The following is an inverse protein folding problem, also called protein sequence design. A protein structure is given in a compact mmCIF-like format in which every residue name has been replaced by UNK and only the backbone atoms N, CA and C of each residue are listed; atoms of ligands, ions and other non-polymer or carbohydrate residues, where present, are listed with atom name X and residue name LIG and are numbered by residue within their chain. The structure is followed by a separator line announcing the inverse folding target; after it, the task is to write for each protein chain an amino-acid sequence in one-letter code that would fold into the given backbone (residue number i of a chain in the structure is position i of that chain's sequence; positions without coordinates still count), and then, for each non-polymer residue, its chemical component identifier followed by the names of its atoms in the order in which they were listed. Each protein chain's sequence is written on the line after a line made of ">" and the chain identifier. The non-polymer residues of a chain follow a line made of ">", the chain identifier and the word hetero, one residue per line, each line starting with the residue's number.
data_IF_857227877732
#
_entry.id   IF_857227877732
#
_cell.length_a   1.000
_cell.length_b   1.000
_cell.length_c   1.000
_cell.angle_alpha   90.00
_cell.angle_beta   90.00
_cell.angle_gamma   90.00
#
_symmetry.space_group_name_H-M   'P 1'
#
loop_
_entity.id
_entity.type
_entity.pdbx_description
1 polymer ?
#
# COMPACT_ATOMS: atom_id res chain seq x y z
N UNK A 1 19.02 -6.95 18.17
CA UNK A 1 20.01 -6.53 16.36
C UNK A 1 18.19 -7.28 15.70
N UNK A 2 17.93 -5.86 15.31
CA UNK A 2 16.44 -5.99 14.64
C UNK A 2 17.68 -6.23 13.05
N UNK A 3 16.90 -7.58 12.59
CA UNK A 3 17.03 -8.50 11.07
C UNK A 3 16.34 -7.47 10.38
N UNK A 4 16.53 -6.41 9.55
CA UNK A 4 15.94 -5.46 8.42
C UNK A 4 15.54 -6.43 7.38
N UNK A 5 14.01 -7.07 7.39
CA UNK A 5 13.90 -7.92 5.89
C UNK A 5 13.86 -7.29 5.11
N UNK A 6 14.96 -7.77 4.05
CA UNK A 6 14.51 -6.83 3.00
C UNK A 6 13.55 -7.59 1.95
N UNK A 7 12.39 -6.77 1.97
CA UNK A 7 11.46 -7.00 1.01
C UNK A 7 11.31 -6.60 -0.43
N UNK A 8 10.72 -6.81 -1.09
CA UNK A 8 10.14 -5.51 -2.53
C UNK A 8 9.09 -5.20 -1.77
N UNK A 9 8.95 -3.84 -1.55
CA UNK A 9 7.11 -3.40 -1.54
C UNK A 9 6.82 -2.83 -2.59
N UNK A 10 7.16 -3.50 -4.01
CA UNK A 10 6.38 -3.76 -4.93
C UNK A 10 6.72 -4.63 -6.11
N UNK A 11 5.91 -5.59 -6.47
CA UNK A 11 5.37 -6.09 -7.23
C UNK A 11 4.52 -6.56 -8.21
N UNK A 12 5.28 -7.14 -9.29
CA UNK A 12 4.08 -7.26 -10.68
C UNK A 12 3.88 -8.67 -11.07
N UNK A 13 2.52 -8.73 -10.84
CA UNK A 13 1.93 -10.80 -11.22
C UNK A 13 1.27 -10.04 -12.68
N UNK A 14 1.37 -10.31 -13.46
CA UNK A 14 1.10 -10.48 -14.97
C UNK A 14 0.60 -8.45 -14.97
N UNK A 15 -1.10 -8.45 -15.02
CA UNK A 15 -1.71 -7.37 -14.95
C UNK A 15 -1.56 -6.79 -14.13
N UNK A 16 -1.42 -7.05 -12.54
CA UNK A 16 -1.58 -6.85 -11.09
C UNK A 16 -0.28 -6.03 -10.36
N UNK A 17 -0.73 -4.75 -10.25
CA UNK A 17 0.41 -4.33 -9.68
C UNK A 17 0.25 -4.37 -8.00
N UNK A 18 0.94 -5.16 -7.29
CA UNK A 18 0.85 -5.20 -5.89
C UNK A 18 1.65 -4.49 -5.06
N UNK A 19 1.83 -3.13 -4.22
CA UNK A 19 2.29 -3.00 -3.43
C UNK A 19 1.80 -2.39 -2.24
N UNK A 20 3.20 -2.99 -1.00
CA UNK A 20 2.63 -2.94 0.24
C UNK A 20 3.79 -1.96 1.35
N UNK A 21 3.73 -2.16 3.14
CA UNK A 21 4.40 -1.63 3.26
C UNK A 21 5.76 -2.63 4.37
N UNK A 22 5.76 -3.92 3.73
CA UNK A 22 6.01 -5.18 4.57
C UNK A 22 6.46 -6.07 3.57
N UNK A 23 6.75 -7.22 4.22
CA UNK A 23 6.93 -8.36 3.25
C UNK A 23 5.88 -9.10 3.15
N UNK A 24 4.49 -8.79 3.32
CA UNK A 24 3.54 -9.59 3.22
C UNK A 24 3.22 -9.20 1.12
N UNK A 25 4.07 -8.54 0.70
CA UNK A 25 4.21 -8.51 -0.86
C UNK A 25 4.76 -9.70 -1.34
N UNK A 26 5.47 -10.31 -0.80
CA UNK A 26 5.91 -11.42 -1.34
C UNK A 26 4.96 -12.64 -1.30
N UNK A 27 4.02 -13.00 -0.03
CA UNK A 27 2.71 -14.09 0.36
C UNK A 27 2.00 -13.26 -0.07
N UNK A 28 1.58 -12.14 -0.78
CA UNK A 28 0.46 -11.91 -1.79
C UNK A 28 0.74 -12.19 -3.39
N UNK A 29 1.78 -12.28 -3.30
CA UNK A 29 2.90 -12.41 -5.27
C UNK A 29 2.34 -13.72 -4.80
N UNK A 30 2.96 -14.40 -4.12
CA UNK A 30 3.13 -16.00 -4.50
C UNK A 30 1.69 -16.82 -4.18
N UNK A 31 0.94 -16.20 -3.64
CA UNK A 31 -0.55 -17.24 -2.96
C UNK A 31 -1.33 -16.74 -4.37
N UNK A 32 -1.15 -15.31 -4.87
CA UNK A 32 -1.88 -15.01 -6.00
C UNK A 32 -1.30 -16.00 -7.60
N UNK A 33 -0.26 -16.13 -7.81
CA UNK A 33 0.45 -16.75 -8.49
C UNK A 33 -0.24 -18.79 -8.57
N UNK A 34 -0.33 -19.26 -6.91
CA UNK A 34 -1.05 -20.47 -6.93
C UNK A 34 -3.12 -20.26 -7.34
N UNK A 35 -3.27 -18.85 -7.52
CA UNK A 35 -4.97 -18.77 -7.89
C UNK A 35 -5.99 -18.29 -6.40
N UNK A 36 -5.05 -17.87 -5.69
CA UNK A 36 -5.71 -17.66 -4.52
C UNK A 36 -6.01 -15.87 -4.45
N UNK A 37 -7.08 -15.55 -4.13
CA UNK A 37 -7.82 -14.11 -4.64
C UNK A 37 -6.76 -13.50 -3.12
N UNK A 38 -6.19 -12.22 -3.76
CA UNK A 38 -5.80 -10.91 -2.63
C UNK A 38 -6.46 -10.99 -0.92
N UNK A 39 -7.43 -11.31 -0.76
CA UNK A 39 -8.19 -11.19 0.64
C UNK A 39 -7.72 -12.99 1.20
N UNK A 40 -7.77 -14.02 0.34
CA UNK A 40 -7.14 -15.30 0.99
C UNK A 40 -5.72 -15.01 1.04
N UNK A 41 -5.25 -14.55 0.30
CA UNK A 41 -3.70 -14.29 0.52
C UNK A 41 -3.11 -13.47 1.86
N UNK A 42 -3.53 -12.86 2.28
CA UNK A 42 -3.40 -11.54 3.41
C UNK A 42 -4.30 -12.75 4.43
N UNK A 43 -5.20 -13.92 4.23
CA UNK A 43 -5.44 -14.12 5.88
C UNK A 43 -4.27 -14.85 6.58
N UNK A 44 -3.39 -15.13 5.59
CA UNK A 44 -2.19 -16.10 6.27
C UNK A 44 -1.29 -15.12 7.07
N UNK A 45 -1.52 -13.54 6.97
CA UNK A 45 -0.70 -12.59 7.73
C UNK A 45 -1.63 -11.92 8.95
N UNK A 46 -0.87 -11.41 9.65
CA UNK A 46 -1.10 -10.51 10.86
C UNK A 46 -0.62 -8.99 10.68
N UNK A 47 -0.69 -7.93 11.31
CA UNK A 47 0.50 -6.99 11.61
C UNK A 47 1.67 -6.91 11.95
N UNK A 48 2.61 -6.22 12.10
CA UNK A 48 3.80 -6.80 12.56
C UNK A 48 4.06 -6.73 14.36
N UNK A 49 4.95 -7.87 14.35
CA UNK A 49 5.30 -8.10 16.00
C UNK A 49 6.03 -7.35 16.31
N UNK A 50 5.68 -6.26 16.49
CA UNK A 50 6.47 -4.88 16.90
C UNK A 50 6.46 -4.13 18.88
N UNK A 51 5.78 -5.25 19.58
CA UNK A 51 4.97 -4.44 20.22
C UNK A 51 6.49 -3.13 21.17
N UNK A 52 4.95 -1.73 21.25
CA UNK A 52 3.81 -1.64 21.51
C UNK A 52 3.09 -1.33 20.22
N UNK A 53 3.43 -0.82 19.62
CA UNK A 53 2.82 -0.23 18.71
C UNK A 53 2.01 -1.63 17.56
N UNK A 54 2.47 -2.68 17.36
CA UNK A 54 2.21 -3.42 16.55
C UNK A 54 1.79 -2.65 15.27
N UNK A 55 2.81 -2.77 14.23
CA UNK A 55 2.38 -1.80 13.27
C UNK A 55 1.56 -2.51 12.31
N UNK A 56 0.66 -1.64 11.76
CA UNK A 56 -0.31 -2.06 10.81
C UNK A 56 0.26 -2.33 9.32
N UNK A 57 -0.18 -3.52 9.14
CA UNK A 57 0.22 -4.23 7.45
C UNK A 57 -0.72 -3.19 6.47
N UNK A 58 -0.26 -2.60 5.77
CA UNK A 58 -1.06 -2.20 4.39
C UNK A 58 -0.64 -2.89 3.36
N UNK A 59 -1.64 -2.57 2.29
CA UNK A 59 -1.32 -3.66 0.99
C UNK A 59 -2.35 -2.88 0.04
N UNK A 60 -2.12 -2.59 -1.22
CA UNK A 60 -2.53 -2.02 -2.33
C UNK A 60 -2.07 -3.36 -3.27
N UNK A 61 -3.42 -3.22 -4.23
CA UNK A 61 -3.60 -4.38 -5.44
C UNK A 61 -4.18 -3.23 -6.29
N UNK A 62 -3.87 -3.15 -7.73
CA UNK A 62 -4.03 -2.44 -8.94
C UNK A 62 -4.52 -3.53 -10.00
N UNK A 63 -5.56 -3.77 -10.76
CA UNK A 63 -5.64 -4.85 -11.66
C UNK A 63 -6.27 -4.11 -13.06
N UNK A 64 -4.63 -4.05 -13.53
CA UNK A 64 -5.07 -3.31 -15.35
C UNK A 64 -5.60 -4.41 -16.44
N UNK A 65 -6.71 -4.39 -17.10
CA UNK A 65 -7.37 -5.45 -18.04
C UNK A 65 -7.99 -4.68 -19.17
N UNK A 66 -7.96 -5.26 -20.64
CA UNK A 66 -8.78 -4.63 -21.50
C UNK A 66 -9.33 -3.07 -21.84
N UNK A 67 -9.07 -2.22 -21.29
CA UNK A 67 -9.39 -0.83 -21.15
C UNK A 67 -9.58 -0.20 -19.72
N UNK A 68 -9.42 -1.44 -19.14
CA UNK A 68 -10.26 -0.92 -17.07
C UNK A 68 -9.37 -1.19 -16.40
N UNK A 69 -9.71 -0.89 -15.31
CA UNK A 69 -8.87 -1.10 -13.73
C UNK A 69 -9.75 -1.04 -12.40
N UNK A 70 -9.48 -1.61 -11.84
CA UNK A 70 -9.91 -2.17 -9.90
C UNK A 70 -8.93 -1.89 -9.60
N UNK A 71 -9.11 -1.49 -8.05
CA UNK A 71 -8.27 -1.53 -7.34
C UNK A 71 -9.09 -1.88 -5.36
N UNK A 72 -7.95 -2.41 -4.95
CA UNK A 72 -8.16 -3.25 -3.49
C UNK A 72 -6.83 -2.43 -2.83
N UNK A 73 -7.29 -2.25 -1.55
CA UNK A 73 -6.75 -2.04 -0.15
C UNK A 73 -6.95 -2.65 0.83
N UNK A 74 -5.94 -3.22 1.52
CA UNK A 74 -6.30 -3.57 2.60
C UNK A 74 -5.40 -3.32 4.16
N UNK A 75 -5.88 -3.56 5.20
CA UNK A 75 -5.30 -3.15 6.64
C UNK A 75 -5.79 -4.41 7.27
N UNK A 76 -4.33 -4.80 7.82
CA UNK A 76 -4.29 -5.44 8.97
C UNK A 76 -3.65 -4.87 10.34
N UNK A 77 -4.06 -5.24 11.21
CA UNK A 77 -3.98 -4.16 12.41
C UNK A 77 -4.23 -4.57 13.68
N UNK A 78 -3.80 -4.78 15.23
CA UNK A 78 -4.13 -5.34 16.30
C UNK A 78 -5.20 -4.62 16.33
N UNK A 79 -6.76 -4.98 17.51
CA UNK A 79 -8.08 -4.08 18.14
C UNK A 79 -7.14 -3.50 19.13
N UNK A 80 -6.82 -2.30 19.06
CA UNK A 80 -6.89 -1.27 20.53
C UNK A 80 -5.35 -1.99 21.00
N UNK A 81 -4.40 -2.08 20.14
CA UNK A 81 -3.04 -2.75 20.70
C UNK A 81 -3.59 -4.21 21.50
N UNK A 82 -4.56 -4.59 21.32
CA UNK A 82 -4.27 -6.33 22.10
C UNK A 82 -3.44 -7.14 20.77
N UNK A 83 -2.70 -7.77 21.05
CA UNK A 83 -2.12 -8.79 20.77
C UNK A 83 -2.46 -9.87 20.21
N UNK A 84 -3.72 -10.16 20.62
CA UNK A 84 -4.93 -11.30 20.79
C UNK A 84 -5.72 -11.45 19.82
N UNK A 85 -6.01 -9.99 18.85
CA UNK A 85 -7.06 -9.90 17.70
C UNK A 85 -6.19 -9.05 17.07
N UNK A 86 -6.57 -9.66 15.69
CA UNK A 86 -5.93 -8.95 13.78
C UNK A 86 -7.68 -8.61 13.75
N UNK A 87 -7.65 -7.72 13.88
CA UNK A 87 -8.70 -6.93 12.15
C UNK A 87 -8.65 -6.38 10.90
N UNK A 88 -9.13 -7.36 10.47
CA UNK A 88 -8.74 -7.57 8.79
C UNK A 88 -9.60 -6.89 8.14
N UNK A 89 -9.05 -5.56 7.17
CA UNK A 89 -10.16 -4.88 6.30
C UNK A 89 -9.83 -4.54 4.91
N UNK A 90 -10.35 -4.69 4.17
CA UNK A 90 -10.56 -4.65 2.56
C UNK A 90 -11.30 -3.85 1.84
N UNK A 91 -10.92 -2.92 1.27
CA UNK A 91 -11.43 -2.00 0.52
C UNK A 91 -11.36 -1.81 -0.70
N UNK A 92 -12.42 -2.46 -1.68
CA UNK A 92 -12.38 -2.82 -2.91
C UNK A 92 -13.30 -1.76 -3.81
N UNK A 93 -12.22 -1.25 -5.06
CA UNK A 93 -13.06 0.12 -6.07
C UNK A 93 -13.27 -1.00 -7.26
N UNK A 94 -13.98 -1.04 -7.52
CA UNK A 94 -14.42 -2.35 -8.78
C UNK A 94 -14.81 -1.24 -10.00
N UNK A 95 -15.75 -0.01 -9.58
CA UNK A 95 -15.71 1.19 -11.03
C UNK A 95 -15.04 2.61 -10.19
N UNK A 96 -13.30 2.67 -10.56
CA UNK A 96 -12.71 3.81 -10.35
C UNK A 96 -12.93 5.09 -10.70
N UNK A 97 -13.37 5.98 -10.32
CA UNK A 97 -13.36 7.39 -10.77
C UNK A 97 -12.35 8.03 -11.54
N UNK A 98 -12.46 8.55 -12.71
CA UNK A 98 -10.77 9.25 -13.39
C UNK A 98 -10.68 10.11 -12.58
N UNK A 99 -9.44 10.47 -12.32
CA UNK A 99 -8.90 11.93 -11.72
C UNK A 99 -9.14 11.82 -10.17
N UNK A 100 -9.59 10.66 -9.35
CA UNK A 100 -9.85 10.01 -8.16
C UNK A 100 -9.03 9.08 -7.30
N UNK A 101 -8.56 8.74 -6.19
CA UNK A 101 -7.74 7.67 -5.66
C UNK A 101 -7.77 7.89 -4.36
N UNK A 102 -7.48 6.81 -3.71
CA UNK A 102 -7.62 6.59 -1.96
C UNK A 102 -6.38 6.52 -1.59
N UNK A 103 -6.29 6.88 -0.43
CA UNK A 103 -4.80 7.56 0.48
C UNK A 103 -5.43 6.26 1.69
N UNK A 104 -4.71 5.17 2.32
CA UNK A 104 -4.66 4.62 3.05
C UNK A 104 -2.58 4.96 3.90
N UNK A 105 -2.92 4.70 5.17
CA UNK A 105 -2.13 4.80 6.18
C UNK A 105 -1.76 3.62 6.81
N UNK A 106 -0.81 3.62 8.15
CA UNK A 106 -0.31 3.22 8.86
C UNK A 106 -0.75 3.87 10.13
N UNK A 107 -0.48 4.70 10.85
CA UNK A 107 -0.82 5.19 11.86
C UNK A 107 -1.28 6.67 11.66
N UNK A 108 -2.53 6.98 12.51
CA UNK A 108 -2.97 8.22 12.74
C UNK A 108 -2.45 9.58 13.20
N UNK A 109 -1.19 9.32 14.05
CA UNK A 109 -0.47 10.51 14.45
C UNK A 109 0.64 10.06 15.00
N UNK A 110 1.12 11.22 16.06
CA UNK A 110 1.73 10.91 17.54
C UNK A 110 1.17 10.10 18.53
N UNK A 111 1.81 9.36 19.06
CA UNK A 111 1.18 8.09 20.76
C UNK A 111 2.42 7.76 20.87
N UNK A 112 2.12 6.88 22.05
CA UNK A 112 3.13 5.64 22.40
C UNK A 112 1.46 4.99 23.17
N UNK A 113 1.40 3.61 22.82
CA UNK A 113 1.81 3.44 21.50
C UNK A 113 1.37 4.65 20.17
N UNK A 114 1.35 3.80 19.19
CA UNK A 114 1.22 5.08 17.89
C UNK A 114 -0.66 4.35 17.69
N UNK A 115 -1.20 5.61 17.57
CA UNK A 115 -2.33 5.13 17.37
C UNK A 115 -2.90 4.25 15.70
N UNK A 116 -3.04 3.34 14.87
CA UNK A 116 -3.28 2.98 13.99
C UNK A 116 -4.37 3.39 13.54
N UNK A 117 -4.46 3.38 12.12
CA UNK A 117 -5.63 3.95 10.96
C UNK A 117 -6.56 3.28 11.10
N UNK A 118 -7.64 4.18 11.40
CA UNK A 118 -9.42 3.85 11.64
C UNK A 118 -9.91 4.41 10.30
N UNK A 119 -11.17 4.07 10.12
CA UNK A 119 -12.41 4.15 9.07
C UNK A 119 -11.69 3.76 7.84
N UNK A 120 -12.34 5.36 6.96
CA UNK A 120 -12.50 4.31 5.19
C UNK A 120 -10.70 4.74 4.92
N UNK A 121 -10.26 4.59 3.44
CA UNK A 121 -9.35 5.03 3.24
C UNK A 121 -10.04 6.53 2.20
N UNK A 122 -9.16 7.62 2.31
CA UNK A 122 -9.08 8.90 2.25
C UNK A 122 -9.09 9.32 0.92
N UNK A 123 -10.45 9.86 0.19
CA UNK A 123 -10.15 10.36 -1.37
C UNK A 123 -9.37 11.41 -1.65
N UNK A 124 -8.74 11.56 -2.74
CA UNK A 124 -7.19 11.88 -2.89
C UNK A 124 -7.58 12.40 -4.34
N UNK A 125 -6.93 13.16 -4.90
CA UNK A 125 -7.19 13.33 -6.18
C UNK A 125 -6.06 13.17 -6.84
N UNK A 126 -5.91 12.45 -7.85
CA UNK A 126 -4.89 11.93 -8.88
C UNK A 126 -4.65 12.53 -10.22
N UNK A 127 -3.92 13.39 -10.26
CA UNK A 127 -3.60 13.86 -11.71
C UNK A 127 -2.93 13.38 -12.70
N UNK A 128 -3.15 13.62 -13.77
CA UNK A 128 -2.94 13.22 -15.22
C UNK A 128 -1.54 12.83 -15.49
N UNK A 129 -0.67 13.72 -14.81
CA UNK A 129 0.78 13.75 -14.78
C UNK A 129 1.84 13.31 -13.54
N UNK A 130 2.62 12.30 -14.06
CA UNK A 130 3.23 11.66 -13.03
C UNK A 130 4.17 12.81 -12.25
N UNK A 131 4.89 13.67 -12.89
CA UNK A 131 5.66 14.42 -12.18
C UNK A 131 5.16 15.64 -11.49
N UNK A 132 4.04 16.20 -11.66
CA UNK A 132 2.79 16.70 -10.46
C UNK A 132 2.61 16.64 -9.76
N UNK A 133 2.19 15.16 -9.90
CA UNK A 133 1.61 13.86 -8.79
C UNK A 133 2.78 13.77 -8.04
N UNK A 134 4.27 13.14 -8.20
CA UNK A 134 5.29 12.80 -8.00
C UNK A 134 5.89 14.20 -7.09
N UNK A 135 6.00 15.44 -7.25
CA UNK A 135 5.89 16.42 -6.96
C UNK A 135 4.94 16.92 -5.22
N UNK A 136 3.67 17.29 -5.32
CA UNK A 136 2.55 17.31 -4.81
C UNK A 136 2.67 16.61 -3.05
N UNK A 137 3.22 14.99 -3.91
CA UNK A 137 3.13 13.90 -2.71
C UNK A 137 4.47 14.38 -2.01
N UNK A 138 5.30 14.32 -2.42
CA UNK A 138 7.10 14.73 -1.71
C UNK A 138 6.90 15.73 -0.76
N UNK A 139 6.22 17.02 -1.42
CA UNK A 139 6.08 18.15 -0.62
C UNK A 139 5.44 17.70 0.51
N UNK A 140 4.16 16.99 0.49
CA UNK A 140 3.03 17.07 1.37
C UNK A 140 3.93 16.18 2.50
N UNK A 141 4.89 15.26 1.95
CA UNK A 141 5.68 14.14 3.12
C UNK A 141 6.19 15.07 4.18
N UNK A 142 6.06 14.72 5.54
CA UNK A 142 6.84 15.09 6.94
C UNK A 142 8.28 15.45 6.49
N UNK A 143 9.16 16.51 6.29
CA UNK A 143 10.43 16.63 5.87
C UNK A 143 11.37 15.46 7.13
N UNK A 144 10.95 15.74 8.04
CA UNK A 144 12.21 15.03 8.88
C UNK A 144 11.92 13.59 8.99
N UNK A 145 11.19 12.95 8.63
CA UNK A 145 10.47 11.57 8.45
C UNK A 145 10.48 10.99 7.04
N UNK A 146 10.41 11.75 6.18
CA UNK A 146 10.49 11.14 4.41
C UNK A 146 11.80 11.04 4.65
N UNK A 147 11.60 9.35 4.08
CA UNK A 147 12.87 8.81 3.29
C UNK A 147 12.97 8.15 1.77
N UNK A 148 11.95 8.03 1.36
CA UNK A 148 11.55 7.65 -0.23
C UNK A 148 9.91 7.68 -0.83
N UNK A 149 9.69 7.81 -1.57
CA UNK A 149 8.42 8.10 -2.24
C UNK A 149 8.79 7.18 -3.68
N UNK A 150 8.42 6.08 -4.15
CA UNK A 150 7.49 5.19 -5.30
C UNK A 150 6.45 6.13 -5.57
N UNK A 151 6.29 6.58 -7.52
CA UNK A 151 4.93 6.48 -8.28
C UNK A 151 5.47 5.37 -8.96
N UNK A 152 3.86 4.99 -9.63
CA UNK A 152 3.86 4.42 -10.60
C UNK A 152 2.77 4.50 -11.52
N UNK A 153 2.49 4.61 -12.61
CA UNK A 153 1.39 5.40 -13.79
C UNK A 153 1.43 4.01 -14.58
N UNK A 154 -0.30 3.75 -15.14
CA UNK A 154 -0.27 2.90 -15.64
C UNK A 154 -1.02 3.31 -16.94
N UNK A 155 -0.59 3.30 -18.17
CA UNK A 155 -1.85 3.46 -19.23
C UNK A 155 -2.41 1.96 -19.45
N UNK A 156 -3.90 2.83 -19.53
CA UNK A 156 -4.96 1.52 -18.97
C UNK A 156 -4.76 0.87 -20.24
N UNK A 157 -5.39 1.55 -21.35
CA UNK A 157 -5.22 0.78 -22.76
C UNK A 157 -3.84 0.00 -23.12
N UNK A 158 -2.39 0.58 -22.85
CA UNK A 158 -1.76 -0.53 -23.24
C UNK A 158 -0.99 -1.06 -21.95
N UNK A 159 -1.50 -1.15 -20.66
CA UNK A 159 -0.89 -1.64 -19.67
C UNK A 159 0.35 -1.26 -19.25
N UNK A 160 0.97 -0.31 -20.57
CA UNK A 160 2.12 -0.07 -20.31
C UNK A 160 2.56 1.06 -18.95
N UNK A 161 3.25 0.87 -18.36
CA UNK A 161 4.15 1.52 -17.07
C UNK A 161 5.14 2.69 -16.55
N UNK A 162 5.35 3.30 -16.07
CA UNK A 162 6.03 4.10 -16.14
C UNK A 162 5.80 4.77 -14.42
N UNK A 163 7.08 4.58 -13.60
CA UNK A 163 7.57 4.60 -12.55
C UNK A 163 8.83 5.63 -12.13
N UNK A 164 8.85 6.23 -11.11
CA UNK A 164 9.17 7.18 -10.48
C UNK A 164 9.57 7.06 -9.33
N UNK A 165 10.79 7.49 -8.61
CA UNK A 165 11.49 7.10 -7.64
C UNK A 165 12.03 8.30 -6.73
N UNK A 166 11.57 8.60 -5.60
CA UNK A 166 12.36 10.23 -4.95
C UNK A 166 12.71 9.03 -3.51
N UNK A 167 14.57 9.66 -3.59
CA UNK A 167 15.28 9.35 -2.06
C UNK A 167 15.85 10.40 -1.53
N UNK A 168 15.54 10.55 -0.54
CA UNK A 168 15.97 11.83 0.71
C UNK A 168 17.83 11.88 0.34
N UNK A 169 18.06 10.17 0.43
CA UNK A 169 19.62 9.90 0.80
C UNK A 169 20.25 9.56 -0.92
N UNK A 170 19.26 10.05 -1.80
CA UNK A 170 20.37 9.63 -3.22
C UNK A 170 21.65 10.40 -3.22
N UNK A 171 22.92 10.45 -3.62
CA UNK A 171 23.39 11.29 -4.17
C UNK A 171 23.36 11.02 -5.61
#
# INVERSE_FOLDING_TARGET
>A
MYKRQIYSPVRVLGNKTIVTNGDQTDTIYELMDKQQTFEQSLRTREYEDDAPNYTPRISGIMHVENGAYNYAMSILKSADGNPDCCERFTYTYTNPLDGVGHFIHTYMGDGNPLPSFEGEPKKVEIPNDIEEFTGKLWEALNEDNKVSLFVRYIDIASGKAVSKVINKYSK
#
